data_IF_276961036209
#
_entry.id   IF_276961036209
#
_cell.length_a   1.000
_cell.length_b   1.000
_cell.length_c   1.000
_cell.angle_alpha   90.00
_cell.angle_beta   90.00
_cell.angle_gamma   90.00
#
_symmetry.space_group_name_H-M   'P 1'
#
loop_
_entity.id
_entity.type
_entity.pdbx_description
1 polymer ?
#
# COMPACT_ATOMS: atom_id res chain seq x y z
N UNK A 1 1.16 3.98 9.44
CA UNK A 1 1.37 2.99 10.19
C UNK A 1 2.89 2.21 9.85
N UNK A 2 2.56 0.68 9.77
CA UNK A 2 3.93 -0.27 9.40
C UNK A 2 3.29 -0.92 8.50
N UNK A 3 3.99 -1.32 7.60
CA UNK A 3 3.42 -1.83 6.15
C UNK A 3 3.93 -3.12 5.49
N UNK A 4 2.71 -3.67 4.91
CA UNK A 4 3.37 -5.18 4.78
C UNK A 4 3.01 -5.58 2.98
N UNK A 5 3.74 -6.16 2.26
CA UNK A 5 3.18 -6.29 0.87
C UNK A 5 2.81 -8.26 0.93
N UNK A 6 2.05 -8.57 0.15
CA UNK A 6 1.74 -10.02 -0.28
C UNK A 6 2.91 -10.12 -1.37
N UNK A 7 3.04 -9.26 -1.93
CA UNK A 7 3.76 -8.93 -3.57
C UNK A 7 5.50 -9.22 -3.76
N UNK A 8 5.71 -10.19 -4.43
CA UNK A 8 7.22 -10.53 -3.58
C UNK A 8 8.56 -9.96 -4.73
N UNK A 9 7.52 -9.39 -6.17
CA UNK A 9 8.04 -8.61 -7.15
C UNK A 9 8.33 -6.99 -6.34
N UNK A 10 7.06 -6.83 -5.77
CA UNK A 10 7.59 -5.16 -4.74
C UNK A 10 8.00 -4.90 -3.67
N UNK A 11 7.99 -6.18 -2.92
CA UNK A 11 9.06 -6.06 -1.74
C UNK A 11 10.68 -6.31 -2.15
N UNK A 12 10.82 -7.09 -3.34
CA UNK A 12 12.57 -7.14 -3.95
C UNK A 12 12.80 -5.69 -4.85
N UNK A 13 11.58 -4.94 -5.10
CA UNK A 13 11.87 -3.82 -6.03
C UNK A 13 12.27 -3.14 -4.79
N UNK A 14 11.44 -2.64 -4.24
CA UNK A 14 11.63 -1.66 -2.93
C UNK A 14 13.29 -1.79 -1.86
N UNK A 15 13.25 -2.87 -1.39
CA UNK A 15 14.20 -3.44 -0.87
C UNK A 15 15.21 -2.89 -1.31
N UNK A 16 15.34 -2.88 -2.47
CA UNK A 16 16.53 -2.77 -3.54
C UNK A 16 17.06 -0.97 -3.84
N UNK A 17 15.81 -0.55 -3.52
CA UNK A 17 15.78 0.78 -3.86
C UNK A 17 16.88 2.07 -3.17
N UNK A 18 17.80 2.44 -3.97
CA UNK A 18 18.89 2.80 -3.08
C UNK A 18 19.59 2.37 -2.12
N UNK A 19 19.57 0.55 -1.79
CA UNK A 19 20.44 0.30 -0.76
C UNK A 19 21.15 -0.93 -1.06
N UNK A 20 22.49 -0.52 -0.27
CA UNK A 20 23.44 -1.45 -0.54
C UNK A 20 23.55 -2.55 -0.05
N UNK A 21 22.30 -2.79 1.07
CA UNK A 21 21.68 -4.43 1.40
C UNK A 21 20.81 -4.71 1.37
N UNK A 22 19.95 -4.62 0.59
CA UNK A 22 18.77 -4.71 0.43
C UNK A 22 18.18 -6.02 1.01
N UNK A 23 17.49 -5.47 2.21
CA UNK A 23 16.34 -6.73 3.26
C UNK A 23 15.03 -6.74 3.38
N UNK A 24 14.99 -8.07 2.88
CA UNK A 24 13.18 -8.33 3.40
C UNK A 24 13.04 -8.92 4.65
N UNK A 25 12.25 -8.43 5.59
CA UNK A 25 11.59 -8.96 6.69
C UNK A 25 10.13 -9.83 6.11
N UNK A 26 10.23 -10.95 6.28
CA UNK A 26 8.89 -11.74 6.78
C UNK A 26 8.15 -11.90 7.90
N UNK A 27 6.87 -11.88 7.47
CA UNK A 27 6.04 -12.05 8.86
C UNK A 27 4.80 -12.74 7.82
N UNK A 28 4.92 -14.07 9.14
CA UNK A 28 3.30 -14.46 9.19
C UNK A 28 2.07 -13.65 9.66
N UNK A 29 0.86 -13.51 8.87
CA UNK A 29 0.00 -12.66 9.26
C UNK A 29 -1.15 -13.62 9.42
N UNK A 30 -1.86 -12.90 10.69
CA UNK A 30 -3.01 -14.14 11.58
C UNK A 30 -3.84 -12.77 11.67
N UNK A 31 -5.02 -12.16 11.14
CA UNK A 31 -5.98 -11.34 10.99
C UNK A 31 -6.36 -11.91 12.37
N UNK A 32 -6.98 -10.60 12.92
CA UNK A 32 -7.40 -10.76 14.37
C UNK A 32 -9.03 -10.33 13.99
N UNK A 33 -10.40 -10.86 13.96
CA UNK A 33 -12.01 -10.97 14.12
C UNK A 33 -12.44 -9.35 14.74
N UNK A 34 -11.43 -9.46 16.02
CA UNK A 34 -11.85 -8.13 16.90
C UNK A 34 -11.32 -7.19 16.60
N UNK A 35 -10.43 -6.62 15.41
CA UNK A 35 -10.00 -5.24 15.00
C UNK A 35 -10.56 -4.91 14.02
N UNK A 36 -10.72 -3.20 13.73
CA UNK A 36 -11.68 -2.76 12.54
C UNK A 36 -10.58 -2.82 11.24
N UNK A 37 -10.92 -3.56 10.02
CA UNK A 37 -9.96 -3.94 9.15
C UNK A 37 -11.28 -3.40 7.80
N UNK A 38 -10.61 -2.54 6.93
CA UNK A 38 -11.10 -1.67 5.98
C UNK A 38 -10.34 -2.76 4.89
N UNK A 39 -11.05 -3.46 4.08
CA UNK A 39 -10.36 -3.85 2.16
C UNK A 39 -11.18 -3.45 1.79
N UNK A 40 -9.94 -2.76 0.52
CA UNK A 40 -10.19 -2.82 -0.81
C UNK A 40 -9.71 -4.34 -1.71
N UNK A 41 -10.76 -4.46 -2.46
CA UNK A 41 -10.46 -5.68 -3.88
C UNK A 41 -9.46 -4.98 -4.87
N UNK A 42 -10.18 -3.84 -5.29
CA UNK A 42 -9.94 -3.09 -6.66
C UNK A 42 -9.46 -1.67 -5.98
N UNK A 43 -8.99 -0.84 -7.20
CA UNK A 43 -9.74 0.45 -7.11
C UNK A 43 -11.01 1.07 -7.59
N UNK A 44 -11.59 1.14 -6.86
CA UNK A 44 -13.15 1.32 -6.67
C UNK A 44 -13.61 3.19 -6.54
N UNK A 45 -14.59 3.55 -6.07
CA UNK A 45 -14.75 5.34 -5.83
C UNK A 45 -14.51 5.25 -4.23
N UNK A 46 -14.83 3.90 -3.52
CA UNK A 46 -14.94 4.14 -1.82
C UNK A 46 -13.57 4.16 -1.34
N UNK A 47 -12.48 3.50 -2.52
CA UNK A 47 -11.22 3.54 -2.16
C UNK A 47 -10.22 4.80 -2.79
N UNK A 48 -10.79 5.77 -3.90
CA UNK A 48 -10.64 6.98 -3.84
C UNK A 48 -10.92 7.89 -3.25
N UNK A 49 -12.01 8.02 -2.38
CA UNK A 49 -12.42 8.79 -1.39
C UNK A 49 -11.56 8.96 -0.05
N UNK A 50 -11.52 7.46 0.10
CA UNK A 50 -10.60 6.94 0.98
C UNK A 50 -9.22 7.48 1.50
N UNK A 51 -8.38 7.10 0.57
CA UNK A 51 -6.99 7.75 0.02
C UNK A 51 -7.17 8.91 0.18
N UNK A 52 -7.80 10.26 -0.58
CA UNK A 52 -8.26 10.80 -1.09
C UNK A 52 -8.76 12.22 0.48
N UNK A 53 -9.45 11.57 1.48
CA UNK A 53 -9.90 11.81 2.75
C UNK A 53 -8.02 12.04 3.29
N UNK A 54 -7.85 10.90 3.49
CA UNK A 54 -6.75 10.59 4.33
C UNK A 54 -5.58 12.00 4.21
N UNK A 55 -5.49 11.86 2.60
CA UNK A 55 -4.43 12.70 1.83
C UNK A 55 -4.71 14.29 2.08
N UNK A 56 -5.82 14.28 2.55
CA UNK A 56 -6.51 15.96 2.82
C UNK A 56 -6.15 16.12 4.28
N UNK A 57 -5.49 15.36 5.03
CA UNK A 57 -5.04 15.21 6.55
C UNK A 57 -6.55 14.77 7.17
N UNK A 58 -7.11 14.28 6.74
CA UNK A 58 -8.35 13.25 7.74
C UNK A 58 -7.45 12.40 8.68
N UNK A 59 -8.13 11.84 9.96
CA UNK A 59 -7.91 10.48 10.92
C UNK A 59 -9.14 9.74 9.98
N UNK A 60 -8.40 8.66 9.98
CA UNK A 60 -9.19 7.03 10.02
C UNK A 60 -9.21 6.18 11.79
N UNK A 61 -9.78 5.15 11.65
CA UNK A 61 -10.33 4.98 13.39
C UNK A 61 -9.77 3.45 12.82
N UNK A 62 -9.56 2.93 11.54
CA UNK A 62 -8.85 1.37 10.81
C UNK A 62 -7.90 0.94 12.14
N UNK A 63 -8.12 -0.43 12.37
CA UNK A 63 -6.47 -0.60 12.70
C UNK A 63 -5.81 -0.87 11.67
N UNK A 64 -6.67 -1.92 10.38
CA UNK A 64 -6.01 -2.35 9.49
C UNK A 64 -6.75 -2.07 8.19
N UNK A 65 -5.61 -1.21 7.03
CA UNK A 65 -6.27 -0.90 6.05
C UNK A 65 -5.38 -1.88 4.86
N UNK A 66 -6.33 -2.50 3.88
CA UNK A 66 -5.74 -3.52 2.88
C UNK A 66 -5.95 -3.13 1.55
N UNK A 67 -5.26 -3.40 0.78
CA UNK A 67 -5.65 -3.23 -0.74
C UNK A 67 -5.20 -2.50 -1.77
N UNK A 68 -5.57 -1.81 -2.79
CA UNK A 68 -4.18 -1.02 -3.87
C UNK A 68 -3.79 -0.13 -3.77
N UNK A 69 -2.35 -0.22 -4.12
CA UNK A 69 -1.13 0.91 -3.27
C UNK A 69 -1.58 2.08 -4.25
N UNK A 70 -1.95 3.30 -3.35
CA UNK A 70 -1.75 4.32 -4.27
C UNK A 70 -0.16 4.79 -4.56
N UNK A 71 0.46 4.12 -5.58
CA UNK A 71 1.87 4.45 -5.91
C UNK A 71 2.26 5.67 -6.46
N UNK A 72 3.56 6.61 -7.18
CA UNK A 72 3.57 7.71 -7.22
C UNK A 72 3.43 8.24 -8.28
N UNK A 73 2.94 7.54 -9.26
CA UNK A 73 1.60 7.74 -10.60
C UNK A 73 0.16 8.13 -9.96
N UNK A 74 -0.12 6.28 -9.63
CA UNK A 74 -1.74 7.05 -8.96
C UNK A 74 -2.07 8.41 -7.79
N UNK A 75 -0.85 8.43 -6.80
CA UNK A 75 -0.50 9.70 -6.35
C UNK A 75 -0.75 10.80 -6.44
N UNK A 76 -0.23 11.03 -7.60
CA UNK A 76 -0.61 11.91 -8.45
C UNK A 76 -1.98 12.82 -9.06
N UNK A 77 -2.46 11.46 -9.57
CA UNK A 77 -3.73 11.89 -10.26
C UNK A 77 -4.63 11.54 -8.54
N UNK A 78 -4.48 11.16 -7.38
CA UNK A 78 -5.30 11.58 -6.60
C UNK A 78 -4.90 13.05 -5.80
N UNK A 79 -3.62 13.59 -6.31
CA UNK A 79 -3.44 14.76 -5.46
C UNK A 79 -4.72 15.73 -6.32
N UNK A 80 -4.29 15.30 -7.74
CA UNK A 80 -5.15 16.34 -8.98
C UNK A 80 -6.47 16.08 -8.64
N UNK A 81 -7.10 15.14 -8.12
CA UNK A 81 -8.47 14.71 -8.05
C UNK A 81 -8.74 15.64 -6.91
N UNK A 82 -7.75 15.75 -5.82
CA UNK A 82 -8.40 16.46 -4.44
C UNK A 82 -8.28 18.44 -4.83
N UNK A 83 -7.07 18.85 -5.78
CA UNK A 83 -7.14 20.22 -5.95
C UNK A 83 -8.21 20.40 -7.04
N UNK A 84 -9.07 19.45 -7.45
CA UNK A 84 -10.26 20.18 -8.90
C UNK A 84 -9.38 20.21 -9.91
N UNK A 85 -7.74 20.14 -10.01
CA UNK A 85 -7.78 19.84 -11.47
C UNK A 85 -7.62 18.88 -12.00
N UNK A 86 -8.27 17.43 -11.64
CA UNK A 86 -9.26 16.48 -12.55
C UNK A 86 -10.59 16.05 -12.34
N UNK A 87 -11.15 15.68 -12.84
CA UNK A 87 -12.68 15.06 -12.57
C UNK A 87 -12.55 13.76 -11.82
N UNK A 88 -13.81 13.07 -11.23
CA UNK A 88 -13.44 11.60 -10.98
C UNK A 88 -13.35 10.91 -12.12
N UNK A 89 -14.17 11.44 -13.34
CA UNK A 89 -13.94 10.50 -14.66
C UNK A 89 -12.52 10.72 -15.52
N UNK A 90 -12.30 11.72 -14.91
CA UNK A 90 -10.62 12.00 -15.77
C UNK A 90 -9.50 11.07 -14.90
N UNK A 91 -9.80 11.05 -13.13
CA UNK A 91 -8.95 10.42 -12.51
C UNK A 91 -9.47 8.89 -13.01
N UNK A 92 -10.53 8.62 -13.38
CA UNK A 92 -10.35 6.53 -13.83
C UNK A 92 -10.07 6.39 -15.22
N UNK A 93 -10.09 7.34 -15.79
CA UNK A 93 -9.39 7.68 -17.50
C UNK A 93 -7.71 7.20 -17.21
N UNK A 94 -7.28 7.96 -16.49
CA UNK A 94 -6.15 7.56 -16.07
C UNK A 94 -5.75 6.73 -15.36
N UNK A 95 -6.41 6.31 -14.54
CA UNK A 95 -6.27 5.06 -13.44
C UNK A 95 -6.34 3.85 -14.37
N UNK A 96 -7.29 3.18 -15.31
CA UNK A 96 -8.02 2.22 -16.42
C UNK A 96 -6.66 1.14 -16.70
N UNK A 97 -5.48 2.22 -17.16
CA UNK A 97 -4.45 1.14 -17.96
C UNK A 97 -3.41 0.94 -16.41
N UNK A 98 -3.42 1.19 -15.24
CA UNK A 98 -3.02 1.19 -13.94
C UNK A 98 -3.17 -0.09 -13.02
N UNK A 99 -1.99 -1.04 -12.44
CA UNK A 99 -2.05 -2.23 -12.15
C UNK A 99 -1.53 -2.21 -10.29
N UNK A 100 -2.53 -1.46 -9.84
CA UNK A 100 -2.06 -1.38 -8.55
C UNK A 100 -1.38 -2.55 -7.71
N UNK A 101 -0.04 -1.98 -7.25
CA UNK A 101 0.28 -3.22 -5.89
C UNK A 101 -0.71 -3.55 -5.02
N UNK A 102 -0.27 -4.22 -3.73
CA UNK A 102 -0.91 -4.81 -3.21
C UNK A 102 -0.36 -3.79 -1.84
N UNK A 103 -1.20 -3.61 -0.71
CA UNK A 103 -0.15 -3.38 0.57
C UNK A 103 -1.56 -3.52 1.61
N UNK A 104 -0.92 -4.17 2.83
CA UNK A 104 -1.34 -3.83 3.79
C UNK A 104 -0.84 -2.84 5.48
N UNK A 105 -1.29 -1.99 5.69
CA UNK A 105 -1.00 -0.77 6.62
C UNK A 105 -1.69 -1.19 8.07
N UNK A 106 -0.91 -1.03 8.80
CA UNK A 106 -1.21 -1.42 10.34
C UNK A 106 -0.94 -0.09 10.92
N UNK A 107 -2.02 0.31 11.96
CA UNK A 107 -1.80 1.83 12.27
C UNK A 107 -1.94 1.62 13.68
N UNK A 108 -2.32 0.48 14.41
CA UNK A 108 -2.24 0.31 16.31
C UNK A 108 -1.49 -0.85 17.13
N UNK A 109 -1.34 -1.03 18.08
CA UNK A 109 -0.34 -1.52 18.48
C UNK A 109 -1.03 -2.90 18.56
N UNK A 110 -2.60 -3.53 18.77
CA UNK A 110 -3.08 -4.79 18.45
C UNK A 110 -3.00 -5.29 16.97
N UNK A 111 -3.33 -4.28 16.21
CA UNK A 111 -2.77 -4.38 14.91
C UNK A 111 -1.39 -5.35 14.35
N UNK A 112 -0.49 -4.73 14.87
CA UNK A 112 1.23 -4.86 14.62
C UNK A 112 1.09 -6.38 15.63
N UNK A 113 0.28 -6.96 16.75
CA UNK A 113 0.24 -8.09 17.15
C UNK A 113 -0.52 -9.37 16.50
N UNK A 114 -1.02 -8.62 15.08
CA UNK A 114 -0.96 -9.89 13.98
C UNK A 114 -0.21 -10.36 13.44
N UNK A 115 0.61 -9.95 13.66
CA UNK A 115 2.27 -10.03 12.79
C UNK A 115 3.33 -10.80 13.56
N UNK A 116 3.65 -12.17 13.10
CA UNK A 116 4.42 -12.94 13.32
C UNK A 116 6.20 -12.77 12.94
N UNK A 117 6.78 -12.33 13.41
CA UNK A 117 8.00 -12.36 12.69
C UNK A 117 8.73 -13.54 12.24
N UNK A 118 9.06 -14.01 10.81
CA UNK A 118 9.68 -15.24 11.24
C UNK A 118 11.28 -15.09 10.15
N UNK A 119 11.56 -14.15 9.98
CA UNK A 119 13.07 -13.90 9.04
C UNK A 119 13.19 -13.16 8.84
N UNK A 120 14.55 -12.15 8.27
CA UNK A 120 15.35 -11.37 7.55
C UNK A 120 16.22 -11.83 6.63
N UNK A 121 15.97 -11.57 5.36
CA UNK A 121 17.24 -11.81 3.80
C UNK A 121 17.30 -10.55 3.14
N UNK A 122 18.80 -10.87 2.89
CA UNK A 122 19.32 -10.00 2.12
C UNK A 122 18.77 -10.13 0.43
N UNK A 123 18.20 -9.41 -0.04
CA UNK A 123 17.38 -9.60 -1.52
C UNK A 123 18.44 -8.68 -2.55
N UNK A 124 18.73 -9.27 -3.74
CA UNK A 124 19.15 -8.49 -4.59
C UNK A 124 17.69 -8.44 -5.83
N UNK A 125 17.97 -7.44 -6.31
CA UNK A 125 17.20 -7.30 -7.85
C UNK A 125 18.11 -8.03 -9.11
N UNK A 126 17.73 -9.30 -9.46
CA UNK A 126 18.78 -9.95 -10.14
C UNK A 126 18.24 -9.05 -11.52
N UNK A 127 18.03 -7.71 -11.64
CA UNK A 127 17.28 -7.39 -13.02
C UNK A 127 18.47 -6.36 -13.61
N UNK A 128 19.35 -6.04 -12.59
CA UNK A 128 20.50 -4.83 -12.73
C UNK A 128 21.47 -5.47 -13.52
N UNK A 129 21.75 -6.75 -13.87
CA UNK A 129 22.86 -7.34 -14.15
C UNK A 129 22.76 -7.23 -15.68
N UNK A 130 21.86 -7.03 -16.48
CA UNK A 130 21.71 -6.49 -17.96
C UNK A 130 21.77 -5.51 -18.63
#
# INVERSE_FOLDING_TARGET
>A
GFYCTNNWKQAVRWANRNNEKPVINFFDYTPDESLSILKFTEMNDEWLEFIAHCRSGKTHNYDIVEGPMANDTVWNYVNDFIKGTITKKQFWVLAEFKQPTHQISFHTLSALNCLNFQKSEIVYDRRTEE
#
